data_IF_658498089054
#
_entry.id   IF_658498089054
#
_cell.length_a   1.000
_cell.length_b   1.000
_cell.length_c   1.000
_cell.angle_alpha   90.00
_cell.angle_beta   90.00
_cell.angle_gamma   90.00
#
_symmetry.space_group_name_H-M   'P 1'
#
loop_
_entity.id
_entity.type
_entity.pdbx_description
1 polymer ?
#
# COMPACT_ATOMS: atom_id res chain seq x y z
N UNK A 1 -17.84 12.04 -2.79
CA UNK A 1 -17.15 10.59 -2.88
C UNK A 1 -15.92 10.04 -2.96
N UNK A 2 -15.21 9.29 -2.21
CA UNK A 2 -13.50 9.67 -2.83
C UNK A 2 -13.45 8.30 -3.76
N UNK A 3 -12.21 7.74 -4.10
CA UNK A 3 -11.98 7.34 -5.17
C UNK A 3 -12.14 6.00 -4.36
N UNK A 4 -11.74 5.57 -3.08
CA UNK A 4 -11.90 4.12 -2.62
C UNK A 4 -13.41 3.98 -2.21
N UNK A 5 -13.87 4.46 -1.60
CA UNK A 5 -15.49 4.11 -1.72
C UNK A 5 -15.67 3.90 -3.45
N UNK A 6 -15.47 4.62 -4.48
CA UNK A 6 -15.95 3.65 -6.00
C UNK A 6 -15.39 2.84 -6.34
N UNK A 7 -14.03 2.19 -5.66
CA UNK A 7 -13.30 1.66 -5.70
C UNK A 7 -13.44 0.29 -4.55
N UNK A 8 -14.16 -0.04 -3.71
CA UNK A 8 -14.74 -0.85 -2.84
C UNK A 8 -15.27 -2.13 -2.87
N UNK A 9 -15.94 -2.16 -3.77
CA UNK A 9 -16.26 -3.28 -4.40
C UNK A 9 -14.87 -4.31 -4.89
N UNK A 10 -14.29 -3.69 -5.77
CA UNK A 10 -13.00 -4.53 -6.64
C UNK A 10 -11.49 -4.51 -5.13
N UNK A 11 -11.88 -3.70 -4.03
CA UNK A 11 -11.04 -4.11 -2.69
C UNK A 11 -11.34 -5.08 -2.08
N UNK A 12 -12.69 -5.40 -2.19
CA UNK A 12 -13.12 -6.65 -1.54
C UNK A 12 -13.29 -8.05 -1.98
N UNK A 13 -13.16 -7.97 -3.64
CA UNK A 13 -13.09 -8.77 -5.28
C UNK A 13 -11.39 -9.33 -4.65
N UNK A 14 -10.39 -8.06 -4.52
CA UNK A 14 -8.76 -8.54 -4.32
C UNK A 14 -8.86 -9.13 -3.13
N UNK A 15 -9.23 -8.64 -2.27
CA UNK A 15 -8.98 -9.52 -0.62
C UNK A 15 -9.06 -10.14 -0.36
N UNK A 16 -10.24 -10.93 -0.55
CA UNK A 16 -11.14 -12.39 -0.76
C UNK A 16 -9.93 -12.97 -1.81
N UNK A 17 -9.55 -12.27 -3.02
CA UNK A 17 -8.69 -13.61 -3.71
C UNK A 17 -7.26 -13.63 -3.13
N UNK A 18 -7.00 -12.29 -2.58
CA UNK A 18 -5.92 -12.01 -1.91
C UNK A 18 -5.29 -13.16 -0.93
N UNK A 19 -6.18 -13.46 -0.17
CA UNK A 19 -6.24 -14.40 0.90
C UNK A 19 -6.82 -15.54 0.48
N UNK A 20 -6.98 -16.01 -0.59
CA UNK A 20 -7.76 -17.17 -0.71
C UNK A 20 -6.41 -17.86 -2.13
N UNK A 21 -5.59 -17.05 -2.33
CA UNK A 21 -4.89 -17.84 -3.70
C UNK A 21 -3.45 -17.22 -3.62
N UNK A 22 -3.19 -16.00 -3.37
CA UNK A 22 -1.80 -15.63 -2.79
C UNK A 22 -1.24 -15.28 -2.02
N UNK A 23 -1.65 -15.18 -0.67
CA UNK A 23 -1.02 -15.50 0.67
C UNK A 23 -0.58 -16.84 0.41
N UNK A 24 0.37 -17.83 1.57
CA UNK A 24 1.52 -16.66 2.09
C UNK A 24 2.17 -15.98 1.20
N UNK A 25 3.07 -14.72 1.35
CA UNK A 25 4.18 -14.27 0.53
C UNK A 25 4.98 -14.51 1.65
N UNK A 26 6.42 -15.28 1.50
CA UNK A 26 7.37 -15.03 2.00
C UNK A 26 6.81 -15.84 3.40
N UNK A 27 7.65 -14.80 4.39
CA UNK A 27 6.80 -15.06 6.14
C UNK A 27 5.60 -14.45 6.48
N UNK A 28 4.79 -13.34 5.49
CA UNK A 28 3.55 -12.88 5.62
C UNK A 28 1.89 -14.16 5.18
N UNK A 29 2.07 -14.56 6.11
CA UNK A 29 0.51 -15.14 6.84
C UNK A 29 -0.62 -14.18 6.88
N UNK A 30 -1.79 -15.18 7.11
CA UNK A 30 -3.30 -14.44 6.87
C UNK A 30 -3.33 -13.33 8.11
N UNK A 31 -2.44 -13.67 9.18
CA UNK A 31 -2.87 -13.06 10.37
C UNK A 31 -1.95 -11.91 10.64
N UNK A 32 -0.48 -12.42 9.56
CA UNK A 32 0.26 -11.55 9.72
C UNK A 32 -0.57 -9.86 8.65
N UNK A 33 -0.82 -10.35 8.01
CA UNK A 33 -0.74 -9.58 6.51
C UNK A 33 -2.07 -8.69 6.91
N UNK A 34 -3.06 -9.35 8.01
CA UNK A 34 -4.47 -8.29 8.43
C UNK A 34 -3.56 -7.22 9.63
N UNK A 35 -2.82 -7.69 10.12
CA UNK A 35 -1.96 -6.48 10.74
C UNK A 35 -1.69 -5.43 10.31
N UNK A 36 -0.68 -5.83 9.15
CA UNK A 36 0.00 -5.04 8.37
C UNK A 36 -0.76 -3.94 7.34
N UNK A 37 -1.81 -4.84 6.56
CA UNK A 37 -2.97 -3.97 6.12
C UNK A 37 -3.30 -2.82 6.81
N UNK A 38 -4.04 -3.45 8.64
CA UNK A 38 -4.33 -1.86 9.30
C UNK A 38 -3.75 -0.60 9.08
N UNK A 39 -2.21 -1.17 9.37
CA UNK A 39 -1.46 -0.16 9.49
C UNK A 39 -1.08 0.09 8.02
N UNK A 40 -1.87 0.02 7.31
CA UNK A 40 -1.48 0.52 5.66
C UNK A 40 -2.40 1.42 5.11
N UNK A 41 -1.94 2.31 4.86
CA UNK A 41 -2.24 3.47 4.00
C UNK A 41 -2.13 2.98 2.44
N UNK A 42 -2.84 3.12 1.58
CA UNK A 42 -3.13 3.14 0.15
C UNK A 42 -3.60 4.56 -0.61
N UNK A 43 -2.21 5.01 -1.52
CA UNK A 43 -2.65 6.46 -2.04
C UNK A 43 -2.53 6.05 -3.56
N UNK A 44 -3.02 6.79 -4.15
CA UNK A 44 -3.09 7.42 -5.62
C UNK A 44 -1.91 8.14 -6.25
N UNK A 45 -0.51 7.29 -6.66
CA UNK A 45 0.40 7.73 -7.27
C UNK A 45 0.98 8.04 -8.78
N UNK A 46 0.79 9.32 -9.06
CA UNK A 46 1.52 9.60 -10.77
C UNK A 46 2.62 9.25 -11.04
N UNK A 47 3.03 8.23 -11.77
CA UNK A 47 4.26 7.23 -12.14
C UNK A 47 4.33 7.41 -13.85
N UNK A 48 5.61 7.83 -14.12
CA UNK A 48 6.14 7.50 -15.78
C UNK A 48 4.42 7.93 -16.43
N UNK A 49 3.93 9.15 -16.12
CA UNK A 49 1.96 9.17 -16.82
C UNK A 49 1.09 8.82 -16.31
N UNK A 50 1.34 7.70 -15.46
CA UNK A 50 0.06 6.45 -15.59
C UNK A 50 -0.14 6.54 -13.67
N UNK A 51 -1.48 6.54 -13.35
CA UNK A 51 -1.77 6.34 -12.06
C UNK A 51 -1.73 5.12 -11.74
N UNK A 52 -1.49 4.95 -9.65
CA UNK A 52 -1.09 3.50 -9.31
C UNK A 52 -1.20 3.80 -8.16
N UNK A 53 -2.28 2.46 -7.15
CA UNK A 53 -2.56 2.64 -6.01
C UNK A 53 -0.89 2.22 -5.49
N UNK A 54 -0.41 2.92 -4.22
CA UNK A 54 0.87 2.46 -3.75
C UNK A 54 0.54 2.68 -2.21
N UNK A 55 0.98 1.34 -1.57
CA UNK A 55 1.08 0.92 0.00
C UNK A 55 1.87 1.93 0.73
N UNK A 56 1.11 2.86 2.02
CA UNK A 56 2.45 3.57 2.58
C UNK A 56 2.20 2.91 4.20
N UNK A 57 3.15 2.24 4.66
CA UNK A 57 2.93 1.67 5.89
C UNK A 57 3.45 2.63 6.62
N UNK A 58 2.83 3.25 8.16
CA UNK A 58 2.44 4.08 8.87
C UNK A 58 3.94 3.99 9.94
N UNK A 59 3.42 2.76 10.62
CA UNK A 59 4.81 2.30 11.52
C UNK A 59 4.76 1.08 11.68
N UNK A 60 5.69 0.68 10.00
CA UNK A 60 6.08 -0.78 9.58
C UNK A 60 7.00 -1.45 11.37
N UNK A 61 7.70 -0.69 11.70
CA UNK A 61 8.94 -1.31 12.70
C UNK A 61 7.93 -1.92 13.93
N UNK A 62 7.19 -1.01 14.41
CA UNK A 62 6.28 -0.82 15.61
C UNK A 62 5.56 -2.70 15.36
N UNK A 63 4.56 -2.56 13.96
CA UNK A 63 4.28 -3.97 13.47
C UNK A 63 4.93 -4.66 13.43
N UNK A 64 5.83 -4.87 12.99
CA UNK A 64 6.43 -6.36 13.14
C UNK A 64 7.34 -6.15 14.24
N UNK A 65 7.75 -5.99 15.35
CA UNK A 65 7.85 -5.78 16.52
C UNK A 65 6.80 -6.31 17.64
N UNK A 66 5.37 -6.21 16.92
CA UNK A 66 4.18 -6.68 17.44
C UNK A 66 4.09 -8.24 17.00
N UNK A 67 4.27 -8.18 15.62
CA UNK A 67 4.35 -9.63 15.23
C UNK A 67 5.68 -10.43 16.07
N UNK A 68 6.57 -10.32 16.02
CA UNK A 68 7.37 -10.89 16.68
C UNK A 68 7.00 -11.10 17.79
N UNK A 69 6.98 -10.38 18.95
CA UNK A 69 6.01 -10.56 20.42
C UNK A 69 4.86 -11.65 20.34
N UNK A 70 4.12 -11.96 19.20
CA UNK A 70 3.19 -12.79 18.99
C UNK A 70 3.81 -13.85 18.20
N UNK A 71 4.83 -14.45 18.41
CA UNK A 71 5.97 -15.17 17.72
C UNK A 71 6.02 -15.15 16.26
N UNK A 72 5.62 -14.43 15.51
CA UNK A 72 5.26 -14.41 14.20
C UNK A 72 6.40 -13.27 13.36
N UNK A 73 7.49 -13.96 12.84
CA UNK A 73 8.84 -13.59 11.98
C UNK A 73 8.65 -13.14 10.90
N UNK A 74 7.98 -12.05 10.77
CA UNK A 74 8.01 -11.43 9.75
C UNK A 74 9.43 -10.38 9.05
N UNK A 75 9.78 -11.03 7.75
CA UNK A 75 10.71 -10.09 7.06
C UNK A 75 10.33 -8.69 6.81
N UNK A 76 10.87 -7.56 7.17
CA UNK A 76 10.39 -6.30 6.55
C UNK A 76 10.03 -6.39 4.91
N UNK A 77 11.10 -7.11 4.16
CA UNK A 77 10.61 -6.76 2.43
C UNK A 77 9.77 -7.49 2.25
N UNK A 78 9.17 -8.64 2.62
CA UNK A 78 7.81 -9.55 2.89
C UNK A 78 6.58 -8.99 3.34
N UNK A 79 7.21 -8.37 4.59
CA UNK A 79 5.98 -6.95 4.36
C UNK A 79 5.41 -6.23 3.75
N UNK A 80 6.32 -5.61 2.70
CA UNK A 80 6.50 -4.68 1.62
C UNK A 80 6.06 -5.03 0.61
N UNK A 81 6.13 -6.75 0.42
CA UNK A 81 6.40 -6.93 -0.63
C UNK A 81 4.30 -7.72 -0.73
N UNK A 82 3.69 -7.92 0.32
CA UNK A 82 2.75 -8.61 0.82
C UNK A 82 1.55 -6.92 0.42
N UNK A 83 2.07 -6.09 0.77
CA UNK A 83 0.97 -5.18 0.74
C UNK A 83 1.38 -4.47 -0.84
N UNK A 84 2.86 -4.16 -1.37
CA UNK A 84 1.96 -4.18 -2.78
C UNK A 84 1.46 -5.26 -3.92
N UNK A 85 2.03 -5.80 -3.81
CA UNK A 85 1.32 -7.26 -4.10
C UNK A 85 -0.72 -7.05 -4.18
N UNK A 86 -0.48 -6.96 -2.69
CA UNK A 86 -2.25 -6.41 -2.81
C UNK A 86 -2.94 -5.14 -3.35
N UNK A 87 -2.08 -3.77 -3.19
CA UNK A 87 -2.21 -2.85 -4.27
C UNK A 87 -2.25 -2.89 -5.90
N UNK A 88 -1.41 -3.88 -5.95
CA UNK A 88 -1.33 -4.17 -7.45
C UNK A 88 -2.59 -5.14 -7.84
N UNK A 89 -2.88 -5.88 -7.10
CA UNK A 89 -4.19 -6.90 -7.36
C UNK A 89 -5.08 -5.79 -7.50
N UNK A 90 -5.41 -5.24 -6.47
CA UNK A 90 -7.01 -4.23 -6.47
C UNK A 90 -6.54 -3.24 -7.82
N UNK A 91 -5.82 -3.05 -8.01
CA UNK A 91 -5.67 -2.12 -9.09
C UNK A 91 -6.38 -2.86 -10.45
N UNK A 92 -5.18 -4.17 -10.60
CA UNK A 92 -5.69 -4.69 -11.72
C UNK A 92 -6.89 -5.57 -11.54
N UNK A 93 -8.41 -5.39 -10.55
CA UNK A 93 -9.38 -5.39 -10.33
C UNK A 93 -10.12 -4.63 -10.80
N UNK A 94 -9.37 -3.42 -10.22
CA UNK A 94 -10.34 -1.80 -10.90
C UNK A 94 -10.41 -1.70 -12.27
N UNK A 95 -9.15 -1.92 -12.95
CA UNK A 95 -9.24 -1.87 -14.50
C UNK A 95 -9.86 -2.93 -15.36
N UNK A 96 -9.87 -3.77 -14.87
CA UNK A 96 -10.69 -5.06 -15.10
C UNK A 96 -12.10 -5.12 -15.31
N UNK A 97 -12.83 -3.97 -14.40
CA UNK A 97 -13.96 -3.62 -14.17
C UNK A 97 -14.45 -2.47 -14.91
N UNK A 98 -13.27 -1.38 -15.36
CA UNK A 98 -13.74 -0.60 -16.30
C UNK A 98 -13.90 0.66 -15.24
N UNK A 99 -13.28 0.46 -14.11
CA UNK A 99 -14.20 1.66 -13.02
C UNK A 99 -12.54 2.39 -12.66
N UNK A 100 -11.86 2.12 -13.10
CA UNK A 100 -10.54 2.70 -12.89
C UNK A 100 -10.77 4.22 -13.27
N UNK A 101 -10.87 4.36 -14.68
CA UNK A 101 -10.69 5.79 -14.78
C UNK A 101 -11.38 6.94 -14.38
N UNK A 102 -12.91 6.58 -14.20
CA UNK A 102 -13.81 6.98 -13.14
C UNK A 102 -13.18 7.21 -11.71
N UNK A 103 -12.58 6.50 -11.24
CA UNK A 103 -11.96 6.94 -9.62
C UNK A 103 -11.20 7.60 -9.88
N UNK A 104 -9.93 7.70 -10.54
CA UNK A 104 -8.68 8.49 -11.17
C UNK A 104 -9.14 9.77 -11.39
N UNK A 105 -10.53 10.30 -12.42
CA UNK A 105 -10.93 11.42 -13.02
C UNK A 105 -11.40 11.61 -11.25
N UNK A 106 -12.06 11.38 -10.59
CA UNK A 106 -12.58 11.82 -8.89
C UNK A 106 -11.93 11.92 -8.30
N UNK A 107 -10.66 11.21 -8.11
CA UNK A 107 -9.36 11.72 -7.14
C UNK A 107 -8.58 13.00 -7.83
N UNK A 108 -8.49 13.43 -9.23
CA UNK A 108 -7.62 14.13 -9.51
C UNK A 108 -8.53 15.62 -9.28
N UNK A 109 -9.84 15.70 -9.57
CA UNK A 109 -10.89 16.53 -9.56
C UNK A 109 -10.50 16.58 -7.77
N UNK A 110 -10.49 15.99 -6.61
CA UNK A 110 -10.35 16.04 -5.53
C UNK A 110 -8.72 16.51 -5.03
N UNK A 111 -7.99 16.31 -5.78
CA UNK A 111 -6.83 16.62 -5.52
C UNK A 111 -5.68 15.43 -4.16
N UNK A 112 -6.59 14.02 -5.09
CA UNK A 112 -5.92 12.99 -4.32
C UNK A 112 -5.02 12.40 -4.86
N UNK A 113 -4.68 12.67 -5.96
CA UNK A 113 -3.28 12.26 -7.01
C UNK A 113 -2.46 12.58 -6.16
N UNK A 114 -1.36 12.43 -5.47
CA UNK A 114 0.12 12.80 -5.23
C UNK A 114 0.82 12.39 -6.46
N UNK A 115 1.53 13.59 -7.10
CA UNK A 115 2.76 13.31 -8.15
C UNK A 115 3.87 12.98 -7.61
N UNK A 116 4.93 11.32 -8.20
CA UNK A 116 5.67 10.67 -7.84
C UNK A 116 7.11 11.36 -8.18
N UNK A 117 6.58 12.44 -8.13
CA UNK A 117 8.03 13.38 -8.36
C UNK A 117 8.31 14.11 -7.48
N UNK A 118 8.17 14.12 -5.67
CA UNK A 118 8.31 14.35 -4.53
C UNK A 118 8.15 13.97 -3.33
N UNK A 119 8.94 13.10 -3.14
CA UNK A 119 9.46 12.85 -1.62
C UNK A 119 11.15 12.44 -1.64
N UNK A 120 11.87 12.61 -2.93
CA UNK A 120 13.37 12.70 -2.42
C UNK A 120 13.86 13.86 -2.57
N UNK A 121 13.68 14.64 -1.71
CA UNK A 121 14.29 15.91 -1.03
C UNK A 121 14.43 16.17 0.35
N UNK A 122 13.60 15.25 1.12
CA UNK A 122 13.75 15.73 2.84
C UNK A 122 14.93 14.76 2.89
N UNK A 123 16.08 15.63 3.29
CA UNK A 123 17.29 15.34 3.94
C UNK A 123 17.66 14.55 5.00
N UNK A 124 18.34 13.65 5.41
CA UNK A 124 18.38 13.44 6.73
C UNK A 124 18.55 14.24 7.49
N UNK A 125 17.93 14.70 8.50
CA UNK A 125 18.47 15.41 9.32
C UNK A 125 19.74 15.19 10.72
N UNK A 126 19.98 14.10 10.35
CA UNK A 126 21.17 13.46 10.70
C UNK A 126 22.55 13.58 10.77
N UNK A 127 22.67 14.43 9.85
CA UNK A 127 23.91 15.21 8.55
C UNK A 127 24.30 16.48 10.24
N UNK A 128 23.70 17.82 10.41
CA UNK A 128 23.94 18.25 11.41
C UNK A 128 24.53 17.87 12.70
N UNK A 129 24.99 17.16 13.46
CA UNK A 129 25.54 16.62 14.41
C UNK A 129 26.97 16.37 14.48
N UNK A 130 28.07 16.13 13.25
CA UNK A 130 28.89 15.54 12.85
C UNK A 130 29.96 16.59 12.45
N UNK A 131 29.58 17.94 12.63
CA UNK A 131 30.50 19.24 11.92
C UNK A 131 30.55 20.41 13.08
N UNK A 132 30.83 20.18 14.50
CA UNK A 132 30.82 21.24 15.63
C UNK A 132 31.85 20.97 16.47
#
# INVERSE_FOLDING_TARGET
>A
MGWRERLQREYLEADREFVAEVLPIGTVDLSAFGLIADATRYVLVREGGEVHIRPEIASLDEVLRSLAQAGSAVGRDDAHAAVARFASLWEERARARGRWDDAIAAAEEAGQVVSGERRQGEKPFWKRLFLG
#
